data_IF_352995378349
#
_entry.id   IF_352995378349
#
_cell.length_a   1.000
_cell.length_b   1.000
_cell.length_c   1.000
_cell.angle_alpha   90.00
_cell.angle_beta   90.00
_cell.angle_gamma   90.00
#
_symmetry.space_group_name_H-M   'P 1'
#
loop_
_entity.id
_entity.type
_entity.pdbx_description
1 polymer ?
#
# COMPACT_ATOMS: atom_id res chain seq x y z
N UNK A 1 -8.58 -30.91 -13.86
CA UNK A 1 -9.96 -31.27 -13.74
C UNK A 1 -10.12 -32.19 -12.71
N UNK A 2 -11.11 -31.36 -11.22
CA UNK A 2 -11.20 -32.74 -10.41
C UNK A 2 -11.59 -33.83 -10.25
N UNK A 3 -12.59 -34.36 -11.20
CA UNK A 3 -13.08 -35.26 -11.65
C UNK A 3 -12.09 -36.70 -12.34
N UNK A 4 -11.20 -36.05 -12.69
CA UNK A 4 -10.33 -36.95 -13.89
C UNK A 4 -8.51 -37.21 -12.56
N UNK A 5 -8.98 -36.68 -11.61
CA UNK A 5 -7.70 -35.93 -10.78
C UNK A 5 -6.36 -35.71 -11.76
N UNK A 6 -6.64 -34.80 -12.64
CA UNK A 6 -5.90 -34.43 -13.49
C UNK A 6 -5.38 -32.83 -13.47
N UNK A 7 -4.32 -32.17 -13.47
CA UNK A 7 -4.03 -31.21 -13.32
C UNK A 7 -3.11 -30.90 -15.15
N UNK A 8 -3.78 -30.53 -16.01
CA UNK A 8 -2.91 -29.67 -17.52
C UNK A 8 -2.10 -28.41 -16.50
N UNK A 9 -0.29 -28.94 -17.21
CA UNK A 9 0.35 -27.49 -16.80
C UNK A 9 1.13 -27.30 -18.51
N UNK A 10 1.17 -25.77 -18.27
CA UNK A 10 1.50 -25.19 -19.38
C UNK A 10 2.64 -24.42 -18.86
N UNK A 11 3.60 -24.40 -19.01
CA UNK A 11 4.67 -24.34 -19.16
C UNK A 11 4.71 -22.99 -20.24
N UNK A 12 5.43 -22.02 -19.72
CA UNK A 12 5.99 -20.10 -20.33
C UNK A 12 6.40 -20.89 -21.60
N UNK A 13 7.30 -22.38 -21.80
CA UNK A 13 8.31 -22.23 -23.03
C UNK A 13 8.32 -23.90 -22.82
N UNK A 14 7.59 -24.62 -23.82
CA UNK A 14 7.56 -26.16 -23.59
C UNK A 14 6.21 -26.15 -23.97
N UNK A 15 6.06 -28.04 -24.26
CA UNK A 15 4.57 -28.04 -24.37
C UNK A 15 3.63 -28.36 -23.31
N UNK A 16 2.35 -28.42 -22.96
CA UNK A 16 1.80 -28.87 -21.96
C UNK A 16 1.89 -29.95 -22.13
N UNK A 17 1.38 -30.38 -20.34
CA UNK A 17 1.70 -31.98 -20.15
C UNK A 17 0.40 -32.01 -19.13
N UNK A 18 -0.30 -33.32 -18.43
CA UNK A 18 -0.79 -33.79 -17.37
C UNK A 18 -0.33 -34.41 -16.84
N UNK A 19 0.02 -33.95 -15.52
CA UNK A 19 0.37 -34.50 -14.25
C UNK A 19 -1.56 -34.91 -13.00
N UNK A 20 -1.28 -36.46 -12.94
CA UNK A 20 -2.14 -37.08 -12.09
C UNK A 20 -1.77 -36.69 -10.53
N UNK A 21 -2.88 -36.77 -10.18
CA UNK A 21 -3.13 -36.46 -8.51
C UNK A 21 -3.73 -37.25 -7.76
N UNK A 22 -3.54 -37.64 -6.20
CA UNK A 22 -4.46 -38.33 -5.23
C UNK A 22 -5.21 -37.10 -4.24
N UNK A 23 -3.96 -36.17 -3.90
CA UNK A 23 -4.65 -34.83 -3.23
C UNK A 23 -3.77 -33.64 -3.98
N UNK A 24 -4.60 -32.70 -4.34
CA UNK A 24 -3.77 -31.26 -4.73
C UNK A 24 -3.91 -30.35 -3.43
N UNK A 25 -2.93 -29.52 -3.56
CA UNK A 25 -2.73 -28.43 -2.74
C UNK A 25 -3.01 -26.78 -3.61
N UNK A 26 -3.86 -26.22 -3.14
CA UNK A 26 -3.72 -25.65 -3.93
C UNK A 26 -3.27 -24.22 -3.53
N UNK A 27 -1.95 -23.11 -3.25
CA UNK A 27 -1.68 -22.28 -2.89
C UNK A 27 -1.31 -21.04 -3.58
N UNK A 28 -2.11 -20.78 -4.53
CA UNK A 28 -2.09 -19.45 -5.30
C UNK A 28 -2.01 -18.22 -4.46
N UNK A 29 -2.09 -18.31 -3.75
CA UNK A 29 -2.29 -17.13 -2.56
C UNK A 29 -2.94 -15.72 -2.49
N UNK A 30 -2.76 -14.83 -2.73
CA UNK A 30 -3.68 -13.93 -2.42
C UNK A 30 -3.53 -12.34 -3.27
N UNK A 31 -4.39 -11.56 -3.57
CA UNK A 31 -4.40 -10.25 -4.16
C UNK A 31 -4.53 -9.35 -3.28
N UNK A 32 -4.13 -7.82 -3.66
CA UNK A 32 -4.52 -7.10 -3.09
C UNK A 32 -6.66 -6.96 -3.26
N UNK A 33 -7.09 -6.58 -2.70
CA UNK A 33 -8.74 -5.97 -2.20
C UNK A 33 -8.45 -4.84 -2.25
N UNK A 34 -9.14 -4.24 -3.04
CA UNK A 34 -9.62 -2.40 -2.99
C UNK A 34 -11.35 -2.63 -2.58
N UNK A 35 -11.61 -1.84 -1.97
CA UNK A 35 -13.17 -1.24 -1.43
C UNK A 35 -13.64 -0.43 -2.13
N UNK A 36 -14.88 -0.24 -2.49
CA UNK A 36 -15.49 0.45 -3.67
C UNK A 36 -15.52 1.74 -3.05
N UNK A 37 -14.29 2.50 -2.75
CA UNK A 37 -14.20 3.87 -2.56
C UNK A 37 -13.69 4.50 -3.68
N UNK A 38 -14.34 5.94 -4.17
CA UNK A 38 -14.38 6.44 -5.53
C UNK A 38 -12.64 7.07 -5.37
N UNK A 39 -12.26 6.53 -6.53
CA UNK A 39 -10.38 6.78 -6.82
C UNK A 39 -9.84 5.59 -6.55
N UNK A 40 -10.10 4.62 -5.62
CA UNK A 40 -8.65 4.03 -4.86
C UNK A 40 -8.68 2.77 -6.14
N UNK A 41 -9.69 2.30 -6.41
CA UNK A 41 -9.20 1.27 -7.64
C UNK A 41 -8.36 1.66 -8.59
N UNK A 42 -8.38 3.00 -9.17
CA UNK A 42 -7.78 3.40 -10.54
C UNK A 42 -6.43 4.21 -9.60
N UNK A 43 -6.23 5.26 -8.43
CA UNK A 43 -4.98 5.86 -7.66
C UNK A 43 -4.21 4.90 -6.55
N UNK A 44 -4.89 3.84 -5.99
CA UNK A 44 -4.09 3.24 -4.79
C UNK A 44 -2.92 2.25 -5.63
N UNK A 45 -1.50 2.02 -5.09
CA UNK A 45 -1.17 0.75 -5.21
C UNK A 45 -1.07 -0.37 -4.38
N UNK A 46 -1.30 -1.67 -4.14
CA UNK A 46 -1.46 -2.36 -3.43
C UNK A 46 0.00 -2.46 -2.80
N UNK A 47 0.28 -3.33 -1.81
CA UNK A 47 1.30 -3.88 -0.60
C UNK A 47 1.72 -5.03 -1.06
N UNK A 48 0.84 -6.64 -1.92
CA UNK A 48 1.09 -7.50 -1.84
C UNK A 48 2.25 -8.47 -2.75
N UNK A 49 2.62 -7.72 -4.00
CA UNK A 49 3.44 -8.43 -4.47
C UNK A 49 4.74 -7.63 -4.90
N UNK A 50 5.65 -8.08 -5.43
CA UNK A 50 7.30 -7.42 -5.62
C UNK A 50 6.33 -6.29 -6.86
N UNK A 51 6.31 -6.59 -7.98
CA UNK A 51 5.91 -5.71 -8.40
C UNK A 51 5.09 -4.42 -8.22
N UNK A 52 3.98 -4.74 -7.49
CA UNK A 52 3.61 -3.21 -6.46
C UNK A 52 4.59 -2.58 -5.55
N UNK A 53 5.51 -3.52 -4.75
CA UNK A 53 6.42 -2.98 -4.06
C UNK A 53 7.78 -1.76 -5.05
N UNK A 54 7.77 -2.05 -6.31
CA UNK A 54 8.71 -1.80 -6.85
C UNK A 54 7.85 -0.36 -7.72
N UNK A 55 6.39 -0.54 -8.05
CA UNK A 55 5.94 1.05 -8.49
C UNK A 55 5.71 1.44 -6.79
N UNK A 56 5.81 1.65 -6.21
CA UNK A 56 5.91 2.39 -4.69
C UNK A 56 6.89 3.15 -4.70
N UNK A 57 8.11 2.23 -4.75
CA UNK A 57 9.31 2.81 -4.58
C UNK A 57 10.04 3.97 -5.77
N UNK A 58 9.03 3.53 -7.03
CA UNK A 58 9.32 4.30 -8.29
C UNK A 58 8.34 5.25 -8.22
N UNK A 59 7.46 5.48 -8.00
CA UNK A 59 6.81 6.90 -7.34
C UNK A 59 7.21 7.75 -6.78
N UNK A 60 7.82 7.24 -5.42
CA UNK A 60 8.41 8.05 -4.83
C UNK A 60 9.56 8.75 -5.28
N UNK A 61 10.58 7.70 -5.89
CA UNK A 61 11.46 8.32 -6.45
C UNK A 61 11.32 9.53 -7.98
N UNK A 62 10.27 9.03 -8.29
CA UNK A 62 9.69 10.19 -9.51
C UNK A 62 8.97 11.10 -8.95
N UNK A 63 8.42 11.29 -8.00
CA UNK A 63 7.47 12.23 -6.77
C UNK A 63 8.86 13.29 -6.22
N UNK A 64 9.91 12.84 -5.47
CA UNK A 64 11.15 13.43 -5.40
C UNK A 64 11.75 13.98 -6.27
N UNK A 65 11.86 13.86 -7.61
CA UNK A 65 12.21 14.01 -8.59
C UNK A 65 11.49 15.49 -9.29
N UNK A 66 10.74 14.81 -9.83
CA UNK A 66 9.90 16.41 -10.07
C UNK A 66 9.70 17.08 -8.62
N UNK A 67 9.12 17.15 -7.76
CA UNK A 67 8.95 18.13 -6.68
C UNK A 67 10.22 18.94 -6.44
N UNK A 68 11.50 18.25 -6.79
CA UNK A 68 12.92 18.72 -6.71
C UNK A 68 13.11 20.04 -7.52
N UNK A 69 12.41 19.80 -8.39
CA UNK A 69 12.29 21.12 -9.77
C UNK A 69 11.30 22.22 -9.30
N UNK A 70 10.18 21.78 -8.92
CA UNK A 70 9.14 23.24 -8.45
C UNK A 70 9.49 23.71 -6.96
N UNK A 71 9.00 25.43 -7.21
CA UNK A 71 8.81 26.05 -6.28
C UNK A 71 7.76 25.57 -5.07
N UNK A 72 7.90 25.56 -3.62
CA UNK A 72 6.97 25.28 -2.62
C UNK A 72 5.66 25.71 -3.45
N UNK A 73 4.45 25.02 -2.93
CA UNK A 73 3.29 25.12 -3.45
C UNK A 73 2.48 23.72 -3.39
N UNK A 74 1.22 23.84 -3.75
CA UNK A 74 0.48 23.03 -4.00
C UNK A 74 0.76 21.51 -4.36
N UNK A 75 1.21 21.98 -5.99
CA UNK A 75 1.59 20.62 -6.75
C UNK A 75 3.07 19.63 -5.96
N UNK A 76 3.98 20.55 -4.96
CA UNK A 76 5.18 19.94 -4.93
C UNK A 76 4.93 19.12 -3.09
N UNK A 77 3.99 20.21 -2.49
CA UNK A 77 3.01 19.23 -1.48
C UNK A 77 2.17 17.95 -1.95
N UNK A 78 1.45 18.00 -3.31
CA UNK A 78 0.60 16.89 -3.52
C UNK A 78 1.98 15.72 -3.91
N UNK A 79 2.80 16.17 -4.98
CA UNK A 79 3.98 15.11 -4.80
C UNK A 79 4.64 14.83 -3.63
N UNK A 80 4.87 15.31 -2.39
CA UNK A 80 5.86 14.80 -1.37
C UNK A 80 4.43 14.68 0.12
N UNK A 81 3.49 14.23 -0.18
CA UNK A 81 2.73 13.92 0.53
C UNK A 81 2.34 12.09 0.08
N UNK A 82 2.38 11.16 1.00
CA UNK A 82 1.96 9.58 1.21
C UNK A 82 1.24 9.34 2.25
N UNK A 83 0.86 8.88 1.47
CA UNK A 83 -0.63 8.03 1.93
C UNK A 83 -0.61 6.69 2.41
N UNK A 84 -0.36 6.12 3.33
CA UNK A 84 -0.70 4.49 3.69
C UNK A 84 -2.15 4.16 4.33
N UNK A 85 -3.06 3.49 3.99
CA UNK A 85 -4.12 3.23 4.07
C UNK A 85 -4.25 1.56 4.23
N UNK A 86 -4.49 1.20 5.97
CA UNK A 86 -4.55 0.08 6.76
C UNK A 86 -3.23 -0.20 7.98
N UNK A 87 -3.59 -0.14 9.17
CA UNK A 87 -2.61 -0.13 10.04
C UNK A 87 -2.56 -1.27 10.88
N UNK A 88 -2.84 -2.57 9.82
CA UNK A 88 -2.25 -4.22 10.07
C UNK A 88 -0.17 -3.82 10.01
N UNK A 89 0.06 -5.46 10.07
CA UNK A 89 1.50 -5.54 9.95
C UNK A 89 2.08 -4.46 8.92
N UNK A 90 1.29 -5.04 7.29
CA UNK A 90 2.02 -4.54 6.46
C UNK A 90 2.13 -3.08 5.85
N UNK A 91 0.72 -2.66 6.46
CA UNK A 91 0.39 -0.94 6.52
C UNK A 91 1.81 -0.47 6.93
N UNK A 92 1.93 -0.75 8.35
CA UNK A 92 3.04 -0.32 9.46
C UNK A 92 4.21 -0.42 9.47
N UNK A 93 4.55 -1.55 8.69
CA UNK A 93 6.21 -1.76 8.41
C UNK A 93 6.39 -0.69 6.75
N UNK A 94 5.22 -1.09 5.55
CA UNK A 94 5.42 -0.27 4.19
C UNK A 94 5.47 1.51 5.01
N UNK A 95 4.71 1.64 5.61
CA UNK A 95 4.47 3.32 6.49
C UNK A 95 6.10 3.77 7.17
N UNK A 96 6.76 2.57 7.97
CA UNK A 96 7.82 3.11 8.51
C UNK A 96 8.95 2.78 7.04
N UNK A 97 9.30 2.05 6.21
CA UNK A 97 9.87 2.21 5.45
C UNK A 97 9.94 3.38 4.57
N UNK A 98 8.65 3.65 3.94
CA UNK A 98 8.59 5.04 2.91
C UNK A 98 8.95 6.29 3.73
N UNK A 99 8.96 6.18 4.94
CA UNK A 99 9.44 7.19 5.87
C UNK A 99 10.75 6.82 5.80
N UNK A 100 11.56 6.04 6.31
CA UNK A 100 12.77 5.56 5.87
C UNK A 100 13.60 5.93 4.63
N UNK A 101 12.79 5.57 3.83
CA UNK A 101 13.30 6.22 2.81
C UNK A 101 13.24 7.51 1.77
N UNK A 102 12.02 8.01 2.48
CA UNK A 102 12.17 9.79 2.53
C UNK A 102 13.40 10.09 2.87
N UNK A 103 13.68 9.89 4.27
CA UNK A 103 14.63 10.25 4.66
C UNK A 103 16.03 10.17 4.32
N UNK A 104 16.29 9.23 3.13
CA UNK A 104 17.71 8.69 2.59
C UNK A 104 17.24 9.79 1.38
N UNK A 105 16.29 10.01 0.96
CA UNK A 105 15.69 10.74 -0.71
C UNK A 105 16.52 12.31 0.07
N UNK A 106 15.80 12.78 0.76
CA UNK A 106 16.13 14.17 1.11
C UNK A 106 17.78 14.41 0.85
N UNK A 107 18.51 13.81 1.74
CA UNK A 107 19.57 13.49 1.35
C UNK A 107 20.77 13.85 -0.14
N UNK A 108 19.83 13.55 -1.03
CA UNK A 108 19.86 13.63 -2.38
C UNK A 108 19.56 14.86 -3.25
N UNK A 109 18.34 15.43 -2.36
CA UNK A 109 17.83 16.81 -3.38
C UNK A 109 18.03 18.37 -2.51
N UNK A 110 19.02 18.86 -2.68
CA UNK A 110 19.29 20.12 -2.13
C UNK A 110 18.02 21.22 -1.84
N UNK A 111 17.25 20.90 -2.31
CA UNK A 111 16.33 22.38 -2.73
C UNK A 111 15.29 21.50 -1.95
N UNK A 112 14.81 20.76 -1.37
CA UNK A 112 13.99 20.04 -0.74
C UNK A 112 14.73 19.67 1.13
N UNK A 113 13.64 19.62 2.00
CA UNK A 113 13.70 19.32 3.57
C UNK A 113 12.41 18.21 4.03
N UNK A 114 12.98 17.90 5.45
CA UNK A 114 12.09 16.59 5.66
C UNK A 114 10.74 17.61 6.07
N UNK A 115 10.44 18.69 6.31
CA UNK A 115 9.61 19.86 6.94
C UNK A 115 8.53 19.78 5.27
N UNK A 116 8.81 19.62 3.98
CA UNK A 116 7.91 19.43 2.76
C UNK A 116 7.32 18.02 2.67
N UNK A 117 7.69 17.05 3.45
CA UNK A 117 7.27 15.49 3.07
C UNK A 117 5.89 15.60 4.30
N UNK A 118 5.00 15.06 3.56
CA UNK A 118 4.28 14.46 4.49
C UNK A 118 3.70 13.30 4.03
N UNK A 119 3.24 12.60 5.51
CA UNK A 119 2.90 11.39 5.64
C UNK A 119 1.59 10.78 6.70
N UNK A 120 0.61 10.09 6.21
CA UNK A 120 -0.77 9.59 6.53
C UNK A 120 -0.87 8.14 6.46
N UNK A 121 -0.47 7.54 7.69
CA UNK A 121 -1.27 6.67 7.66
C UNK A 121 -2.60 6.62 8.46
N UNK A 122 -3.68 6.00 7.42
CA UNK A 122 -5.12 5.86 7.43
C UNK A 122 -5.94 4.34 8.29
N UNK A 123 -6.21 4.73 9.47
CA UNK A 123 -6.44 3.34 10.07
C UNK A 123 -8.05 3.44 10.57
N UNK A 124 -8.94 2.64 10.20
CA UNK A 124 -10.54 2.74 10.11
C UNK A 124 -10.85 2.26 11.40
N UNK A 125 -10.03 1.53 12.67
CA UNK A 125 -10.22 1.16 13.76
C UNK A 125 -9.84 2.06 14.46
N UNK A 126 -9.74 1.86 16.01
CA UNK A 126 -9.18 2.91 17.04
C UNK A 126 -7.82 2.10 17.37
N UNK A 127 -6.75 1.31 16.74
CA UNK A 127 -5.90 1.20 17.07
C UNK A 127 -5.09 0.02 15.76
N UNK A 128 -3.43 0.05 15.83
CA UNK A 128 -3.13 -0.39 14.67
C UNK A 128 -2.58 -2.10 15.11
N UNK A 129 -1.89 -2.63 14.06
CA UNK A 129 -1.77 -4.14 14.57
C UNK A 129 -2.65 -5.08 15.37
N UNK A 130 -3.41 -5.42 15.59
CA UNK A 130 -4.55 -5.75 16.35
C UNK A 130 -3.95 -6.68 17.15
N UNK A 131 -3.34 -7.59 16.39
CA UNK A 131 -2.21 -8.85 16.70
C UNK A 131 -1.48 -8.67 17.86
N UNK A 132 -1.33 -7.01 18.03
CA UNK A 132 0.08 -7.47 19.16
C UNK A 132 -0.43 -6.82 20.47
N UNK A 133 0.49 -6.84 21.51
CA UNK A 133 -0.84 -6.17 22.84
C UNK A 133 -0.42 -4.54 22.85
N UNK A 134 -1.81 -3.74 23.28
CA UNK A 134 -1.86 -2.47 22.92
C UNK A 134 -1.11 -1.74 23.60
N UNK A 135 0.10 -2.43 24.39
CA UNK A 135 0.98 -1.52 24.76
C UNK A 135 2.22 -1.60 23.84
N UNK A 136 2.39 -2.27 22.63
CA UNK A 136 3.37 -2.53 21.61
C UNK A 136 2.88 -1.58 20.63
N UNK A 137 1.40 -1.72 20.31
CA UNK A 137 0.82 -0.97 19.64
C UNK A 137 0.91 0.73 19.60
N UNK A 138 0.65 1.31 21.24
CA UNK A 138 1.20 2.33 20.80
C UNK A 138 2.36 2.76 20.99
N UNK A 139 3.13 2.08 21.30
CA UNK A 139 4.50 2.05 21.48
C UNK A 139 4.88 2.45 19.87
N UNK A 140 4.73 2.12 18.74
CA UNK A 140 4.73 1.82 17.77
C UNK A 140 3.82 3.66 17.43
N UNK A 141 3.16 3.76 17.32
CA UNK A 141 2.19 5.13 17.22
C UNK A 141 3.03 5.92 17.67
N UNK A 142 3.49 6.09 18.92
CA UNK A 142 4.34 6.94 19.27
C UNK A 142 5.74 7.19 19.05
N UNK A 143 6.32 6.05 18.20
CA UNK A 143 7.59 6.19 17.39
C UNK A 143 7.34 6.64 16.14
N UNK A 144 6.65 6.34 15.52
CA UNK A 144 6.27 7.18 14.15
C UNK A 144 5.93 8.27 14.21
N UNK A 145 4.98 8.36 15.06
CA UNK A 145 4.92 10.35 15.07
C UNK A 145 6.12 11.36 15.82
N UNK A 146 6.80 10.82 16.56
CA UNK A 146 8.13 10.94 17.15
C UNK A 146 9.04 11.64 15.49
N UNK A 147 8.97 10.50 14.80
CA UNK A 147 9.58 10.81 13.05
C UNK A 147 8.75 11.64 12.41
N UNK A 148 7.82 12.40 12.81
CA UNK A 148 7.03 12.70 11.79
C UNK A 148 6.01 12.15 10.99
N UNK A 149 5.86 10.94 11.17
CA UNK A 149 4.55 10.07 10.59
C UNK A 149 3.06 9.60 11.33
N UNK A 150 2.62 10.71 11.24
CA UNK A 150 1.20 10.75 12.02
C UNK A 150 0.54 8.93 11.42
N UNK A 151 -0.63 8.99 12.90
CA UNK A 151 -1.29 7.99 12.35
C UNK A 151 -2.73 8.50 12.60
N UNK A 152 -3.43 8.27 12.14
CA UNK A 152 -5.03 8.89 11.83
C UNK A 152 -5.80 7.53 12.65
N UNK A 153 -6.31 7.20 13.87
CA UNK A 153 -6.74 6.17 13.79
C UNK A 153 -8.80 6.33 14.34
N UNK A 154 -9.38 5.63 14.02
CA UNK A 154 -10.74 5.70 13.69
C UNK A 154 -11.55 6.52 12.76
N UNK A 155 -10.49 6.35 11.52
CA UNK A 155 -10.47 7.51 10.26
C UNK A 155 -10.73 6.37 9.08
N UNK A 156 -11.38 6.69 8.65
CA UNK A 156 -11.52 6.14 7.19
C UNK A 156 -11.47 7.20 5.72
N UNK A 157 -10.88 6.49 4.70
CA UNK A 157 -10.29 6.99 3.35
C UNK A 157 -12.04 7.13 2.94
N UNK A 158 -12.62 8.57 2.16
CA UNK A 158 -14.43 8.13 1.97
C UNK A 158 -13.97 8.87 0.27
N UNK A 159 -12.59 9.04 0.27
CA UNK A 159 -12.39 9.27 -1.54
C UNK A 159 -11.09 9.58 -1.80
N UNK A 160 -10.86 9.09 -3.26
CA UNK A 160 -9.28 9.27 -3.60
C UNK A 160 -9.51 9.95 -5.15
N UNK A 161 -10.81 10.21 -5.80
CA UNK A 161 -10.24 11.10 -6.74
C UNK A 161 -9.77 11.57 -7.36
N UNK A 162 -8.54 11.78 -8.27
CA UNK A 162 -7.98 12.38 -8.89
C UNK A 162 -6.94 13.06 -8.17
N UNK A 163 -6.75 11.73 -6.90
CA UNK A 163 -5.39 12.30 -5.88
C UNK A 163 -5.87 13.14 -4.56
N UNK A 164 -7.09 13.51 -4.52
CA UNK A 164 -7.85 14.20 -4.05
C UNK A 164 -7.95 13.06 -2.67
N UNK A 165 -7.18 13.54 -1.72
CA UNK A 165 -7.81 12.24 -0.72
C UNK A 165 -8.90 12.69 0.47
N UNK A 166 -10.18 12.16 0.83
CA UNK A 166 -11.02 12.75 1.82
C UNK A 166 -11.00 11.72 2.52
N UNK A 167 -11.16 12.27 3.98
CA UNK A 167 -11.82 11.30 5.72
C UNK A 167 -12.88 11.73 5.75
N UNK A 168 -12.90 10.53 6.98
CA UNK A 168 -14.22 10.42 7.40
C UNK A 168 -14.31 11.89 8.60
N UNK A 169 -12.95 12.15 9.17
CA UNK A 169 -12.83 13.63 9.60
C UNK A 169 -13.67 14.72 8.93
N UNK A 170 -13.55 14.60 7.66
CA UNK A 170 -13.74 15.73 7.10
C UNK A 170 -12.71 16.40 6.89
N UNK A 171 -11.87 16.11 6.89
CA UNK A 171 -10.00 16.73 6.63
C UNK A 171 -10.36 16.00 4.98
N UNK A 172 -9.40 16.88 4.24
CA UNK A 172 -9.28 16.80 2.76
C UNK A 172 -7.76 17.43 2.39
N UNK A 173 -6.53 16.28 1.53
CA UNK A 173 -5.52 17.22 1.28
C UNK A 173 -5.46 16.15 -0.27
N UNK A 174 -4.48 16.58 -1.15
CA UNK A 174 -3.94 15.71 -1.95
C UNK A 174 -2.63 15.04 -1.94
N UNK A 175 -2.52 14.03 -2.49
CA UNK A 175 -1.58 12.91 -2.55
C UNK A 175 -1.17 12.55 -4.19
N UNK A 176 0.12 12.37 -4.89
CA UNK A 176 0.43 11.50 -6.06
C UNK A 176 0.27 9.92 -5.67
N UNK A 177 0.58 9.81 -4.25
CA UNK A 177 0.83 8.04 -3.86
C UNK A 177 -0.33 7.99 -2.75
N UNK A 178 -0.73 6.98 -2.86
CA UNK A 178 -1.47 6.18 -2.10
C UNK A 178 -1.55 4.60 -1.89
N UNK A 179 -0.84 4.21 -0.80
CA UNK A 179 -0.93 2.54 -0.78
C UNK A 179 -1.60 1.97 0.12
N UNK A 180 -2.31 0.92 -0.81
CA UNK A 180 -3.47 0.27 -0.10
C UNK A 180 -3.02 -1.47 0.51
N UNK A 181 -3.36 -1.19 1.60
CA UNK A 181 -2.96 -2.42 2.33
C UNK A 181 -4.12 -3.09 3.51
N UNK A 182 -5.56 -2.17 3.14
CA UNK A 182 -6.53 -2.60 4.13
C UNK A 182 -6.77 -3.53 3.44
N UNK A 183 -7.10 -4.49 2.54
CA UNK A 183 -7.80 -5.82 2.57
C UNK A 183 -6.84 -6.57 1.43
N UNK A 184 -6.51 -7.79 1.66
CA UNK A 184 -6.53 -9.09 1.16
C UNK A 184 -7.36 -10.05 0.77
N UNK A 185 -7.40 -10.56 -0.52
CA UNK A 185 -8.58 -11.81 -1.05
C UNK A 185 -7.79 -12.97 -1.25
N UNK A 186 -8.22 -14.07 -1.90
CA UNK A 186 -7.79 -15.21 -2.34
C UNK A 186 -7.72 -14.98 -3.51
N UNK A 187 -6.47 -15.65 -4.20
CA UNK A 187 -6.33 -15.73 -5.79
C UNK A 187 -7.58 -15.60 -6.07
N UNK A 188 -7.98 -15.00 -7.22
CA UNK A 188 -9.46 -15.39 -8.26
C UNK A 188 -9.46 -16.70 -9.31
N UNK A 189 -7.69 -17.32 -8.80
CA UNK A 189 -7.65 -18.54 -10.05
C UNK A 189 -8.72 -19.41 -8.93
N UNK A 190 -8.99 -19.51 -7.75
CA UNK A 190 -9.50 -20.30 -7.04
C UNK A 190 -11.11 -20.68 -7.56
N UNK A 191 -11.52 -19.40 -7.50
CA UNK A 191 -13.21 -19.35 -8.10
C UNK A 191 -13.55 -20.00 -9.52
N UNK A 192 -12.23 -19.91 -10.05
CA UNK A 192 -12.24 -20.66 -11.43
C UNK A 192 -11.64 -22.04 -11.64
N UNK A 193 -11.45 -22.77 -10.46
CA UNK A 193 -11.58 -23.83 -10.57
C UNK A 193 -12.99 -25.12 -10.41
N UNK A 194 -13.30 -25.93 -11.58
CA UNK A 194 -14.16 -26.58 -11.25
C UNK A 194 -14.13 -27.47 -9.47
#
# INVERSE_FOLDING_TARGET
>A
SHATKTATITPPVGEPWEESYDIIVVTAGAVTRTFPIPGVADQAIGMKNIEEAIAVRDRMLTNFEKASTLPAGPLRDRLLTFVVVGGGFAGVETYGEMRSFASSLIAQYPTLTFDDVHFHLIEAMGRIMPEVSLKTSLWVIKNLEQRGAPVHLDTQLTSAVDGKIELSTGESFESDLIVWTAGVMASPVLSNTD
#
